data_IF_016336389960
#
_entry.id   IF_016336389960
#
_cell.length_a   1.000
_cell.length_b   1.000
_cell.length_c   1.000
_cell.angle_alpha   90.00
_cell.angle_beta   90.00
_cell.angle_gamma   90.00
#
_symmetry.space_group_name_H-M   'P 1'
#
loop_
_entity.id
_entity.type
_entity.pdbx_description
1 polymer ?
#
# COMPACT_ATOMS: atom_id res chain seq x y z
N UNK A 1 -3.16 21.45 8.96
CA UNK A 1 -3.69 21.37 10.18
C UNK A 1 -2.49 20.52 10.62
N UNK A 2 -2.12 20.94 11.37
CA UNK A 2 -1.06 19.52 12.71
C UNK A 2 -1.94 18.40 12.63
N UNK A 3 -1.07 17.20 12.97
CA UNK A 3 -1.66 16.06 12.73
C UNK A 3 -1.39 15.16 11.77
N UNK A 4 -1.87 14.07 12.22
CA UNK A 4 -1.51 12.48 11.60
C UNK A 4 -2.65 12.17 10.47
N UNK A 5 -1.96 12.25 9.40
CA UNK A 5 -2.80 12.23 8.28
C UNK A 5 -2.22 11.03 7.32
N UNK A 6 -3.11 10.02 6.53
CA UNK A 6 -3.03 8.94 6.09
C UNK A 6 -2.85 9.32 4.51
N UNK A 7 -2.52 9.09 3.85
CA UNK A 7 -1.85 9.07 2.60
C UNK A 7 -2.18 7.82 1.69
N UNK A 8 -2.86 7.66 0.85
CA UNK A 8 -3.21 6.33 -0.17
C UNK A 8 -1.79 6.35 -1.48
N UNK A 9 -0.79 5.41 -0.95
CA UNK A 9 -0.31 4.88 -2.31
C UNK A 9 -0.61 4.13 -2.76
N UNK A 10 -1.87 3.87 -3.34
CA UNK A 10 -2.37 2.56 -4.21
C UNK A 10 -2.66 1.41 -3.29
N UNK A 11 -2.68 0.39 -4.13
CA UNK A 11 -2.35 -1.19 -3.78
C UNK A 11 -2.10 -1.86 -5.01
N UNK A 12 -1.75 -3.20 -4.10
CA UNK A 12 -0.96 -4.29 -4.76
C UNK A 12 -1.63 -5.56 -4.57
N UNK A 13 -1.23 -6.25 -5.21
CA UNK A 13 -1.78 -7.84 -5.01
C UNK A 13 -1.04 -9.24 -4.70
N UNK A 14 -0.76 -10.08 -3.38
CA UNK A 14 0.11 -10.92 -3.28
C UNK A 14 -0.79 -12.43 -3.00
N UNK A 15 0.01 -13.38 -3.24
CA UNK A 15 -0.28 -14.49 -3.10
C UNK A 15 -0.40 -14.39 -1.54
N UNK A 16 -1.24 -15.45 -0.73
CA UNK A 16 -1.71 -15.69 0.74
C UNK A 16 -0.54 -16.04 1.41
N UNK A 17 0.34 -16.65 0.94
CA UNK A 17 1.52 -17.36 1.48
C UNK A 17 2.41 -16.66 1.38
N UNK A 18 2.42 -15.68 0.82
CA UNK A 18 3.55 -14.72 1.25
C UNK A 18 3.24 -13.61 1.98
N UNK A 19 2.10 -13.39 2.56
CA UNK A 19 1.32 -12.53 3.81
C UNK A 19 1.45 -13.31 5.29
N UNK A 20 0.65 -14.52 4.53
CA UNK A 20 0.85 -15.22 6.24
C UNK A 20 1.64 -16.75 6.22
N UNK A 21 2.51 -16.65 5.04
CA UNK A 21 2.90 -18.10 5.15
C UNK A 21 2.54 -19.36 5.16
N UNK A 22 3.08 -20.07 6.36
CA UNK A 22 2.30 -21.13 6.63
C UNK A 22 0.90 -21.51 7.14
N UNK A 23 0.11 -20.39 7.57
CA UNK A 23 -0.97 -20.11 8.30
C UNK A 23 -2.29 -20.39 7.55
N UNK A 24 -3.18 -21.56 8.04
CA UNK A 24 -4.00 -22.03 6.84
C UNK A 24 -5.15 -21.01 6.63
N UNK A 25 -5.84 -21.11 5.45
CA UNK A 25 -7.11 -20.58 5.05
C UNK A 25 -8.05 -20.26 6.27
N UNK A 26 -8.36 -21.40 6.83
CA UNK A 26 -9.41 -21.75 7.63
C UNK A 26 -9.08 -20.24 8.44
N UNK A 27 -8.06 -19.81 9.18
CA UNK A 27 -7.45 -18.93 9.87
C UNK A 27 -7.42 -17.02 9.36
N UNK A 28 -6.90 -16.96 8.06
CA UNK A 28 -7.38 -15.94 7.22
C UNK A 28 -8.54 -15.82 6.73
N UNK A 29 -8.77 -16.39 5.66
CA UNK A 29 -9.86 -16.60 4.91
C UNK A 29 -11.26 -16.00 5.23
N UNK A 30 -11.27 -15.83 6.51
CA UNK A 30 -12.33 -15.33 7.20
C UNK A 30 -12.56 -13.43 7.18
N UNK A 31 -11.04 -12.80 6.50
CA UNK A 31 -10.49 -11.97 7.04
C UNK A 31 -10.38 -10.97 6.10
N UNK A 32 -10.02 -12.02 5.22
CA UNK A 32 -9.36 -11.62 3.59
C UNK A 32 -10.14 -12.00 2.68
N UNK A 33 -10.40 -11.71 1.46
CA UNK A 33 -11.28 -12.41 0.10
C UNK A 33 -9.83 -12.05 -0.92
N UNK A 34 -9.36 -13.62 -1.78
CA UNK A 34 -8.86 -13.53 -2.84
C UNK A 34 -9.38 -13.20 -4.44
N UNK A 35 -8.97 -12.38 -4.89
CA UNK A 35 -9.32 -12.09 -6.43
C UNK A 35 -9.49 -13.30 -7.36
N UNK A 36 -9.59 -13.28 -8.46
CA UNK A 36 -9.44 -14.73 -9.61
C UNK A 36 -8.52 -15.62 -9.96
N UNK A 37 -7.17 -15.03 -9.31
CA UNK A 37 -5.95 -15.42 -9.47
C UNK A 37 -5.86 -15.67 -7.79
N UNK A 38 -6.38 -15.88 -6.89
CA UNK A 38 -6.55 -16.23 -5.61
C UNK A 38 -5.21 -15.42 -4.85
N UNK A 39 -4.92 -14.20 -4.76
CA UNK A 39 -4.46 -13.14 -4.35
C UNK A 39 -5.11 -11.92 -3.52
N UNK A 40 -4.58 -11.74 -2.59
CA UNK A 40 -5.39 -11.05 -1.71
C UNK A 40 -4.67 -9.34 -2.30
N UNK A 41 -5.68 -8.38 -2.28
CA UNK A 41 -5.26 -7.04 -2.24
C UNK A 41 -4.77 -6.17 -1.16
N UNK A 42 -3.80 -5.53 -1.13
CA UNK A 42 -3.09 -5.01 0.29
C UNK A 42 -3.05 -3.42 -0.53
N UNK A 43 -3.84 -2.46 0.66
CA UNK A 43 -3.51 -1.44 0.45
C UNK A 43 -2.23 -0.53 0.87
N UNK A 44 -1.67 0.57 0.60
CA UNK A 44 -0.34 1.30 0.56
C UNK A 44 -0.83 2.47 1.24
N UNK A 45 -0.84 2.07 2.58
CA UNK A 45 -1.34 3.33 3.60
C UNK A 45 -0.20 4.10 3.59
N UNK A 46 0.41 5.36 3.94
CA UNK A 46 1.61 6.37 4.68
C UNK A 46 1.33 7.26 5.43
N UNK A 47 1.13 7.02 6.60
CA UNK A 47 0.88 7.80 7.35
C UNK A 47 2.16 8.88 7.30
N UNK A 48 1.85 10.22 7.30
CA UNK A 48 2.58 11.56 7.70
C UNK A 48 2.38 11.79 8.60
N UNK A 49 2.92 12.58 9.27
CA UNK A 49 2.59 13.47 10.83
C UNK A 49 3.00 14.57 10.35
N UNK A 50 2.10 15.66 10.36
CA UNK A 50 2.69 17.32 10.40
C UNK A 50 2.65 18.02 11.58
N UNK A 51 3.77 18.90 11.69
CA UNK A 51 4.05 19.42 13.10
C UNK A 51 4.78 20.94 12.97
N UNK A 52 4.13 22.07 12.60
CA UNK A 52 4.04 23.24 12.34
C UNK A 52 4.41 22.86 10.74
N UNK A 53 6.46 23.48 10.39
CA UNK A 53 6.39 23.07 9.28
C UNK A 53 7.01 22.08 8.85
N UNK A 54 7.01 21.20 9.71
CA UNK A 54 7.67 19.79 9.50
C UNK A 54 6.96 18.65 9.24
N UNK A 55 6.88 17.95 8.11
CA UNK A 55 6.80 16.33 7.76
C UNK A 55 7.24 15.75 8.19
N UNK A 56 6.75 14.41 8.89
CA UNK A 56 7.37 13.59 8.80
C UNK A 56 6.57 12.28 8.41
N UNK A 57 6.79 11.32 7.32
CA UNK A 57 6.41 10.45 7.04
C UNK A 57 7.12 9.07 7.87
N UNK A 58 6.30 8.09 7.12
CA UNK A 58 6.04 6.75 8.47
C UNK A 58 6.08 5.69 6.83
N UNK A 59 7.33 5.24 6.49
CA UNK A 59 6.95 4.78 5.02
C UNK A 59 6.64 5.88 3.66
N UNK A 60 7.20 5.24 2.20
CA UNK A 60 7.15 6.35 1.47
C UNK A 60 5.99 5.87 -0.02
N UNK A 61 5.50 4.71 0.08
CA UNK A 61 4.64 4.51 -0.73
C UNK A 61 5.69 2.90 -1.77
N UNK A 62 4.71 3.05 -2.79
CA UNK A 62 5.64 2.03 -3.86
C UNK A 62 6.35 2.86 -4.73
N UNK A 63 7.54 1.99 -5.51
CA UNK A 63 8.53 2.90 -6.15
C UNK A 63 7.95 3.66 -7.44
N UNK A 64 8.23 5.11 -8.11
CA UNK A 64 7.93 5.35 -9.10
C UNK A 64 8.42 4.64 -10.02
N UNK A 65 9.53 4.23 -9.96
CA UNK A 65 10.06 2.69 -11.31
C UNK A 65 9.75 2.00 -11.56
N UNK A 66 8.57 1.12 -10.76
CA UNK A 66 8.04 -0.04 -11.37
C UNK A 66 7.78 -0.28 -12.48
N UNK A 67 8.18 -1.29 -12.73
CA UNK A 67 8.15 -1.72 -14.68
C UNK A 67 6.83 -2.01 -15.09
N UNK A 68 6.28 -1.91 -16.17
CA UNK A 68 4.93 -2.64 -16.34
C UNK A 68 4.81 -3.67 -16.40
N UNK A 69 5.92 -4.45 -16.44
CA UNK A 69 5.52 -5.94 -15.83
C UNK A 69 5.61 -6.31 -14.40
N UNK A 70 6.17 -6.01 -13.47
CA UNK A 70 5.91 -5.62 -11.95
C UNK A 70 4.45 -5.04 -11.38
N UNK A 71 4.01 -3.96 -12.26
CA UNK A 71 3.05 -3.38 -12.11
C UNK A 71 1.39 -4.43 -12.29
N UNK A 72 1.71 -4.81 -13.46
CA UNK A 72 1.19 -5.86 -14.18
C UNK A 72 1.23 -6.97 -12.98
N UNK A 73 2.22 -7.64 -12.77
CA UNK A 73 2.29 -8.87 -12.12
C UNK A 73 1.92 -8.95 -10.73
N UNK A 74 1.88 -7.46 -10.11
CA UNK A 74 1.34 -7.52 -8.65
C UNK A 74 0.20 -6.99 -8.86
N UNK A 75 -0.55 -6.22 -9.87
CA UNK A 75 -1.68 -5.74 -10.02
C UNK A 75 -1.84 -4.76 -9.28
N UNK A 76 -0.91 -3.92 -9.54
CA UNK A 76 -0.64 -2.29 -8.74
C UNK A 76 -1.46 -1.88 -9.28
N UNK A 77 -2.51 -1.02 -8.33
CA UNK A 77 -3.46 0.22 -8.56
C UNK A 77 -2.72 1.41 -9.34
N UNK A 78 -3.42 2.55 -9.16
CA UNK A 78 -3.01 4.04 -9.15
C UNK A 78 -1.47 4.10 -8.08
N UNK A 79 -0.69 4.76 -9.34
CA UNK A 79 0.83 4.86 -7.53
C UNK A 79 0.61 6.10 -7.80
N UNK A 80 0.37 7.07 -6.90
CA UNK A 80 0.50 8.44 -6.55
C UNK A 80 1.71 8.73 -6.03
N UNK A 81 3.09 9.68 -6.11
CA UNK A 81 4.20 10.20 -5.80
C UNK A 81 3.79 11.20 -4.35
N UNK A 82 4.00 10.63 -3.32
CA UNK A 82 3.79 11.40 -2.02
C UNK A 82 4.03 12.50 -1.95
N UNK A 83 5.45 12.86 -2.69
CA UNK A 83 5.75 14.14 -2.74
C UNK A 83 5.25 14.90 -3.18
N UNK A 84 4.27 14.91 -4.26
CA UNK A 84 3.62 15.70 -4.90
C UNK A 84 1.72 15.73 -4.03
N UNK A 85 1.52 14.98 -3.25
CA UNK A 85 0.54 14.75 -2.42
C UNK A 85 0.64 15.71 -1.26
N UNK A 86 1.98 15.56 -0.60
CA UNK A 86 2.04 16.70 0.42
C UNK A 86 2.83 17.78 0.43
N UNK A 87 2.95 18.57 -1.38
CA UNK A 87 3.56 19.57 -1.47
C UNK A 87 2.89 20.88 -1.26
N UNK A 88 1.73 20.62 -0.70
CA UNK A 88 1.08 21.94 -0.04
C UNK A 88 0.37 21.53 1.11
N UNK A 89 0.97 20.88 2.04
CA UNK A 89 0.30 20.20 3.60
C UNK A 89 0.55 21.37 4.49
#
# INVERSE_FOLDING_TARGET
>A
MDGLHIFSGGSFSLDPGAIFGMVPESSWGRYYSVNEKGRIRLAVNIPVLKRGEKLFTFDSGLNQGLTERSKSFFEVSQNPDLGDQIMDM
#
